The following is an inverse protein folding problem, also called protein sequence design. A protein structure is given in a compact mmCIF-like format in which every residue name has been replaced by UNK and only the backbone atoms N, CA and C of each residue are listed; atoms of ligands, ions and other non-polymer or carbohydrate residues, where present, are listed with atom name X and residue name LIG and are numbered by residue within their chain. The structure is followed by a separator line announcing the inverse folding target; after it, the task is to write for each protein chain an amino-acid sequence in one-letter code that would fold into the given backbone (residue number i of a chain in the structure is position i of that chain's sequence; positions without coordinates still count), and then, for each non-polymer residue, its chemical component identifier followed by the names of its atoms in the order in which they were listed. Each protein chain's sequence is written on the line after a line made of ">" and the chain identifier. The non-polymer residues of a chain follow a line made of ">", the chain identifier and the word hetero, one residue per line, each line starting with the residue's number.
data_IF_942870012317
#
_entry.id   IF_942870012317
#
_cell.length_a   1.000
_cell.length_b   1.000
_cell.length_c   1.000
_cell.angle_alpha   90.00
_cell.angle_beta   90.00
_cell.angle_gamma   90.00
#
_symmetry.space_group_name_H-M   'P 1'
#
loop_
_entity.id
_entity.type
_entity.pdbx_description
1 polymer ?
#
# COMPACT_ATOMS: atom_id res chain seq x y z
N UNK A 1 -6.95 29.00 -51.12
CA UNK A 1 -6.26 28.41 -50.56
C UNK A 1 -6.11 29.12 -49.17
N UNK A 2 -6.70 30.54 -49.09
CA UNK A 2 -6.90 31.31 -47.81
C UNK A 2 -8.06 30.95 -46.80
N UNK A 3 -8.93 31.00 -47.17
CA UNK A 3 -10.34 30.27 -47.27
C UNK A 3 -10.32 28.83 -46.40
N UNK A 4 -9.40 27.85 -46.35
CA UNK A 4 -9.18 26.53 -45.89
C UNK A 4 -8.46 26.66 -44.63
N UNK A 5 -7.45 28.32 -44.63
CA UNK A 5 -6.71 28.35 -43.17
C UNK A 5 -7.55 28.88 -42.45
N UNK A 6 -8.73 29.67 -42.94
CA UNK A 6 -8.95 30.62 -41.82
C UNK A 6 -10.46 29.91 -41.34
N UNK A 7 -10.52 28.87 -42.42
CA UNK A 7 -11.62 27.74 -41.48
C UNK A 7 -11.10 26.85 -40.49
N UNK A 8 -9.50 26.06 -40.78
CA UNK A 8 -9.31 25.57 -39.68
C UNK A 8 -8.23 26.09 -38.74
N UNK A 9 -7.73 27.51 -38.54
CA UNK A 9 -7.36 28.37 -37.84
C UNK A 9 -9.10 28.92 -36.71
N UNK A 10 -10.43 28.74 -37.21
CA UNK A 10 -11.33 28.81 -36.71
C UNK A 10 -11.73 27.64 -35.52
N UNK A 11 -11.44 26.17 -36.59
CA UNK A 11 -11.65 25.11 -35.69
C UNK A 11 -10.92 24.86 -34.73
N UNK A 12 -9.18 25.07 -34.88
CA UNK A 12 -8.38 25.49 -33.73
C UNK A 12 -8.80 26.09 -32.45
N UNK A 13 -9.46 27.31 -33.33
CA UNK A 13 -9.66 28.24 -31.64
C UNK A 13 -11.31 27.69 -30.94
N UNK A 14 -12.17 27.04 -31.89
CA UNK A 14 -12.94 26.20 -31.27
C UNK A 14 -12.40 24.64 -30.40
N UNK A 15 -11.30 24.27 -30.70
CA UNK A 15 -11.03 23.10 -30.18
C UNK A 15 -11.37 22.31 -30.67
N UNK A 16 -11.67 21.82 -31.40
CA UNK A 16 -12.35 20.51 -32.52
C UNK A 16 -11.60 20.37 -33.48
N UNK A 17 -9.93 20.70 -33.41
CA UNK A 17 -9.35 20.08 -34.27
C UNK A 17 -8.75 18.49 -34.07
N UNK A 18 -8.50 18.13 -34.97
CA UNK A 18 -7.60 16.83 -35.07
C UNK A 18 -6.08 16.81 -35.07
N UNK A 19 -5.25 16.35 -35.05
CA UNK A 19 -3.96 15.96 -34.74
C UNK A 19 -3.05 16.49 -36.15
N UNK A 20 -3.87 15.88 -36.84
CA UNK A 20 -3.11 15.81 -38.29
C UNK A 20 -3.34 16.97 -39.18
N UNK A 21 -4.38 17.55 -38.77
CA UNK A 21 -5.46 18.73 -39.11
C UNK A 21 -4.63 20.15 -38.28
N UNK A 22 -3.63 19.89 -37.09
CA UNK A 22 -3.09 20.79 -36.43
C UNK A 22 -1.19 21.12 -36.91
N UNK A 23 -1.30 19.61 -37.38
CA UNK A 23 0.23 19.62 -38.43
C UNK A 23 0.36 20.16 -39.51
N UNK A 24 -0.67 20.35 -40.30
CA UNK A 24 -0.97 20.69 -41.66
C UNK A 24 -1.00 21.99 -41.20
N UNK A 25 -1.53 22.88 -40.47
CA UNK A 25 -1.78 23.79 -39.85
C UNK A 25 -0.47 24.93 -39.38
N UNK A 26 0.31 24.10 -38.50
CA UNK A 26 1.50 24.49 -38.43
C UNK A 26 2.59 24.51 -39.86
N UNK A 27 2.23 23.46 -40.81
CA UNK A 27 3.30 23.78 -41.55
C UNK A 27 2.37 24.32 -42.44
N UNK A 28 1.51 24.83 -43.10
CA UNK A 28 0.96 26.16 -43.98
C UNK A 28 1.68 27.23 -43.29
N UNK A 29 1.53 27.59 -41.53
CA UNK A 29 1.58 28.94 -41.38
C UNK A 29 3.32 28.99 -40.87
N UNK A 30 4.03 27.93 -41.38
CA UNK A 30 5.24 28.47 -41.20
C UNK A 30 5.97 29.34 -41.76
N UNK A 31 5.11 29.57 -43.44
CA UNK A 31 5.54 30.29 -44.62
C UNK A 31 4.96 31.73 -44.26
N UNK A 32 3.90 32.10 -43.39
CA UNK A 32 3.23 33.20 -42.86
C UNK A 32 4.29 33.96 -41.28
N UNK A 33 5.18 33.15 -40.85
CA UNK A 33 5.33 33.31 -39.74
C UNK A 33 5.81 35.03 -39.06
N UNK A 34 5.85 35.74 -40.00
CA UNK A 34 5.44 37.58 -40.23
C UNK A 34 4.75 38.02 -40.57
N UNK A 35 3.85 37.74 -41.60
CA UNK A 35 2.78 38.61 -42.17
C UNK A 35 1.43 38.25 -41.20
N UNK A 36 0.79 37.31 -39.95
CA UNK A 36 -0.56 37.48 -40.05
C UNK A 36 -0.20 36.94 -38.38
N UNK A 37 -1.01 37.41 -37.49
CA UNK A 37 -1.35 37.14 -36.37
C UNK A 37 -0.71 36.14 -35.41
N UNK A 38 -1.92 35.07 -36.23
CA UNK A 38 -1.81 33.37 -36.17
C UNK A 38 -0.50 32.89 -36.33
N UNK A 39 0.26 33.59 -37.71
CA UNK A 39 1.62 33.05 -37.64
C UNK A 39 2.68 33.10 -36.48
N UNK A 40 2.67 34.62 -36.48
CA UNK A 40 3.28 34.75 -35.19
C UNK A 40 3.35 34.06 -33.80
N UNK A 41 2.07 33.93 -33.63
CA UNK A 41 1.70 32.95 -32.66
C UNK A 41 2.02 31.76 -32.50
N UNK A 42 2.37 31.20 -33.53
CA UNK A 42 2.90 29.10 -33.85
C UNK A 42 4.06 29.45 -33.83
N UNK A 43 4.90 30.63 -34.26
CA UNK A 43 5.94 30.56 -34.50
C UNK A 43 6.79 30.79 -32.58
N UNK A 44 6.38 31.28 -32.12
CA UNK A 44 6.42 31.82 -30.82
C UNK A 44 6.55 30.60 -29.68
N UNK A 45 5.42 29.83 -30.26
CA UNK A 45 4.72 28.50 -29.59
C UNK A 45 6.05 27.18 -30.07
N UNK A 46 6.49 27.68 -31.28
CA UNK A 46 7.58 26.24 -31.59
C UNK A 46 8.86 27.07 -31.06
N UNK A 47 8.99 27.96 -30.95
CA UNK A 47 10.41 28.58 -29.79
C UNK A 47 10.12 28.14 -28.87
N UNK A 48 9.02 28.34 -27.84
CA UNK A 48 8.85 27.59 -26.35
C UNK A 48 9.04 26.08 -26.71
N UNK A 49 8.28 25.37 -27.48
CA UNK A 49 9.05 23.87 -27.60
C UNK A 49 10.12 23.05 -27.40
N UNK A 50 10.88 24.65 -27.96
CA UNK A 50 12.41 24.15 -28.36
C UNK A 50 13.15 24.35 -26.73
N UNK A 51 12.62 25.08 -25.82
CA UNK A 51 13.14 25.83 -24.98
C UNK A 51 12.61 24.23 -23.57
N UNK A 52 13.02 23.40 -23.47
CA UNK A 52 13.11 22.32 -22.20
C UNK A 52 13.06 23.16 -20.89
N UNK A 53 11.88 22.78 -20.28
CA UNK A 53 12.12 23.47 -18.85
C UNK A 53 13.35 22.57 -18.36
N UNK A 54 14.66 23.76 -17.60
CA UNK A 54 15.88 22.95 -16.84
C UNK A 54 15.36 22.57 -15.55
N UNK A 55 14.05 22.07 -15.27
CA UNK A 55 13.65 21.32 -14.19
C UNK A 55 13.66 20.07 -14.28
N UNK A 56 15.39 20.11 -13.54
CA UNK A 56 15.61 18.28 -13.27
C UNK A 56 14.39 17.71 -12.21
N UNK A 57 13.22 17.11 -13.18
CA UNK A 57 12.22 16.67 -11.73
C UNK A 57 12.51 14.99 -11.46
N UNK A 58 13.14 15.11 -9.94
CA UNK A 58 13.40 14.40 -9.37
C UNK A 58 12.42 12.94 -8.79
N UNK A 59 12.52 12.34 -9.55
CA UNK A 59 11.27 11.49 -8.90
C UNK A 59 11.97 11.03 -7.49
N UNK A 60 11.12 10.97 -6.52
CA UNK A 60 11.65 10.18 -5.58
C UNK A 60 12.06 8.71 -5.38
N UNK A 61 13.34 8.45 -5.36
CA UNK A 61 13.77 7.05 -5.43
C UNK A 61 13.01 6.16 -4.36
N UNK A 62 11.94 5.51 -5.23
CA UNK A 62 11.35 4.53 -4.14
C UNK A 62 12.50 3.18 -3.64
N UNK A 63 12.99 3.45 -2.87
CA UNK A 63 13.40 2.44 -1.89
C UNK A 63 13.31 0.82 -1.80
N UNK A 64 11.97 0.50 -2.08
CA UNK A 64 11.12 0.01 -1.62
C UNK A 64 11.78 -1.56 -2.81
N UNK A 65 11.88 -1.19 -4.24
CA UNK A 65 12.01 -2.46 -4.96
C UNK A 65 13.34 -3.49 -4.91
N UNK A 66 14.40 -2.75 -3.71
CA UNK A 66 15.76 -3.45 -3.51
C UNK A 66 15.19 -4.39 -2.14
N UNK A 67 14.45 -4.30 -1.04
CA UNK A 67 13.56 -4.86 -0.14
C UNK A 67 13.10 -6.35 -1.08
N UNK A 68 12.15 -5.83 -1.97
CA UNK A 68 11.09 -6.78 -2.39
C UNK A 68 11.89 -8.23 -3.44
N UNK A 69 13.18 -7.76 -3.93
CA UNK A 69 14.47 -8.45 -4.51
C UNK A 69 14.49 -9.55 -3.62
N UNK A 70 14.82 -9.48 -2.32
CA UNK A 70 15.30 -10.61 -1.43
C UNK A 70 14.06 -10.84 -0.10
N UNK A 71 13.20 -10.57 -0.84
CA UNK A 71 11.89 -11.27 0.36
C UNK A 71 11.68 -12.30 -0.50
N UNK A 72 11.97 -13.02 -1.55
CA UNK A 72 11.74 -14.55 -1.85
C UNK A 72 13.02 -15.48 -1.43
N UNK A 73 14.10 -14.70 -1.11
CA UNK A 73 15.41 -15.71 -0.67
C UNK A 73 14.99 -15.61 0.95
N UNK A 74 14.28 -14.68 1.57
CA UNK A 74 14.22 -15.10 2.96
C UNK A 74 13.30 -15.72 3.38
N UNK A 75 12.14 -16.16 2.67
CA UNK A 75 11.35 -17.18 2.77
C UNK A 75 12.24 -18.68 2.87
N UNK A 76 13.17 -18.86 1.92
CA UNK A 76 13.76 -20.23 1.40
C UNK A 76 14.66 -20.68 2.86
N UNK A 77 15.36 -19.56 3.08
CA UNK A 77 16.10 -18.92 4.32
C UNK A 77 15.57 -19.72 5.61
N UNK A 78 14.22 -19.10 5.65
CA UNK A 78 13.69 -19.63 6.66
C UNK A 78 12.84 -21.21 6.85
N UNK A 79 12.58 -21.26 5.71
CA UNK A 79 12.11 -22.96 5.76
C UNK A 79 12.82 -23.75 6.20
N UNK A 80 14.69 -23.72 5.64
CA UNK A 80 16.10 -24.23 5.64
C UNK A 80 16.47 -24.43 7.14
N UNK A 81 16.30 -22.87 7.98
CA UNK A 81 16.58 -22.98 9.32
C UNK A 81 15.75 -24.09 9.98
N UNK A 82 13.97 -23.71 9.88
CA UNK A 82 13.23 -24.21 10.50
C UNK A 82 13.72 -26.01 10.42
N UNK A 83 13.61 -26.32 9.49
CA UNK A 83 13.91 -27.83 9.25
C UNK A 83 15.35 -28.39 9.70
N UNK A 84 16.54 -27.12 9.54
CA UNK A 84 17.41 -27.61 10.82
C UNK A 84 17.72 -27.59 12.05
N UNK A 85 16.92 -26.81 12.37
CA UNK A 85 16.49 -26.58 14.28
C UNK A 85 15.69 -27.72 14.67
N UNK A 86 14.49 -27.85 13.75
CA UNK A 86 13.05 -28.85 13.60
C UNK A 86 13.98 -30.32 13.99
N UNK A 87 14.86 -30.71 12.80
CA UNK A 87 15.22 -31.89 12.48
C UNK A 87 16.04 -32.77 13.85
N UNK A 88 16.66 -31.86 14.88
CA UNK A 88 17.30 -31.90 15.86
C UNK A 88 16.17 -31.76 17.39
N UNK A 89 15.09 -31.03 17.09
CA UNK A 89 14.41 -31.01 17.89
C UNK A 89 13.18 -32.27 18.09
N UNK A 90 12.79 -33.24 16.68
CA UNK A 90 12.77 -34.05 17.01
C UNK A 90 12.57 -35.09 17.13
N UNK A 91 13.97 -35.50 17.54
CA UNK A 91 14.73 -36.30 17.96
C UNK A 91 15.03 -36.59 19.42
N UNK A 92 14.62 -35.38 20.02
CA UNK A 92 15.06 -35.34 21.53
C UNK A 92 13.10 -35.78 22.00
N UNK A 93 12.88 -36.87 22.55
CA UNK A 93 11.86 -37.31 22.93
C UNK A 93 11.58 -36.50 24.13
N UNK A 94 10.78 -35.61 24.11
CA UNK A 94 10.59 -34.87 25.55
C UNK A 94 10.15 -35.94 26.65
N UNK A 95 11.19 -35.75 27.86
CA UNK A 95 11.25 -36.73 29.20
C UNK A 95 9.52 -36.57 29.71
N UNK A 96 8.76 -35.37 29.21
CA UNK A 96 7.58 -35.17 29.87
C UNK A 96 6.55 -35.72 29.02
N UNK A 97 6.78 -36.67 28.14
CA UNK A 97 5.28 -36.82 27.28
C UNK A 97 4.59 -37.83 27.83
N UNK A 98 3.81 -37.68 28.15
CA UNK A 98 2.92 -38.79 28.26
C UNK A 98 2.27 -39.89 27.73
N UNK A 99 2.86 -40.57 27.56
CA UNK A 99 2.52 -41.77 26.29
C UNK A 99 1.65 -42.84 26.33
N UNK A 100 0.97 -42.95 27.58
CA UNK A 100 -0.52 -43.18 27.80
C UNK A 100 -1.88 -42.55 27.48
N UNK A 101 -2.76 -42.64 27.12
CA UNK A 101 -3.73 -42.29 26.44
C UNK A 101 -4.42 -41.63 27.62
N UNK A 102 -4.45 -42.79 28.42
CA UNK A 102 -5.34 -42.31 29.80
C UNK A 102 -4.90 -41.72 30.86
N UNK A 103 -3.57 -41.86 31.11
CA UNK A 103 -2.78 -41.30 32.35
C UNK A 103 -2.96 -39.45 31.43
N UNK A 104 -2.81 -39.05 30.04
CA UNK A 104 -2.99 -37.86 29.77
C UNK A 104 -4.37 -37.05 30.18
N UNK A 105 -5.45 -37.94 29.59
CA UNK A 105 -6.69 -37.29 29.65
C UNK A 105 -6.89 -37.41 31.57
N UNK A 106 -6.41 -38.02 31.52
CA UNK A 106 -6.74 -38.08 33.58
C UNK A 106 -5.82 -36.24 33.84
N UNK A 107 -4.58 -36.26 33.49
CA UNK A 107 -4.09 -35.39 33.89
C UNK A 107 -4.61 -33.85 33.29
N UNK A 108 -4.75 -34.00 32.00
CA UNK A 108 -5.73 -33.09 31.61
C UNK A 108 -7.33 -32.63 32.09
N UNK A 109 -7.47 -33.51 32.76
CA UNK A 109 -8.93 -33.27 33.47
C UNK A 109 -8.38 -32.70 34.72
N UNK A 110 -7.35 -32.82 35.45
CA UNK A 110 -7.01 -32.57 36.93
C UNK A 110 -6.41 -30.79 36.30
N UNK A 111 -5.99 -30.62 35.19
CA UNK A 111 -5.90 -29.10 35.13
C UNK A 111 -6.69 -28.70 34.59
N UNK A 112 -7.91 -28.81 33.65
CA UNK A 112 -8.83 -28.23 33.78
C UNK A 112 -9.88 -27.94 35.01
N UNK A 113 -10.05 -28.71 35.97
CA UNK A 113 -10.26 -28.54 37.06
C UNK A 113 -9.91 -27.87 38.09
N UNK A 114 -8.40 -27.61 37.72
CA UNK A 114 -8.02 -26.57 38.63
C UNK A 114 -8.20 -25.16 38.26
N UNK A 115 -7.98 -24.94 36.90
CA UNK A 115 -8.30 -24.01 36.40
C UNK A 115 -9.63 -23.41 36.56
N UNK A 116 -10.49 -24.15 36.34
CA UNK A 116 -11.94 -23.93 36.65
C UNK A 116 -12.09 -23.52 38.20
N UNK A 117 -12.01 -24.29 39.14
CA UNK A 117 -11.50 -23.69 40.49
C UNK A 117 -10.90 -22.49 40.84
N UNK A 118 -10.06 -21.78 40.35
CA UNK A 118 -9.54 -20.78 40.03
C UNK A 118 -10.52 -19.29 39.56
N UNK A 119 -11.07 -20.04 38.44
CA UNK A 119 -11.71 -18.86 37.77
C UNK A 119 -13.11 -19.00 38.32
N UNK A 120 -13.83 -19.91 39.58
CA UNK A 120 -15.00 -19.59 39.98
C UNK A 120 -14.37 -18.88 41.40
N UNK A 121 -13.42 -18.87 41.91
CA UNK A 121 -12.54 -18.09 42.96
C UNK A 121 -12.72 -16.43 42.42
N UNK A 122 -12.04 -16.41 41.32
CA UNK A 122 -11.42 -15.42 40.36
C UNK A 122 -13.38 -14.54 40.46
N UNK A 123 -14.58 -15.23 40.01
CA UNK A 123 -15.87 -14.89 40.04
C UNK A 123 -16.15 -14.16 41.35
N UNK A 124 -16.43 -14.82 42.34
CA UNK A 124 -16.21 -14.28 44.13
C UNK A 124 -15.73 -13.39 44.62
N UNK A 125 -14.37 -12.87 43.75
CA UNK A 125 -13.53 -11.53 44.05
C UNK A 125 -14.65 -10.57 42.97
N UNK A 126 -14.81 -11.05 42.28
CA UNK A 126 -14.94 -9.73 41.18
C UNK A 126 -16.99 -9.40 41.78
N UNK A 127 -17.64 -10.39 42.24
CA UNK A 127 -18.69 -10.08 42.95
C UNK A 127 -18.43 -9.45 44.04
N UNK A 128 -17.57 -9.27 44.91
CA UNK A 128 -17.00 -8.21 45.96
C UNK A 128 -16.46 -6.86 45.82
N UNK A 129 -15.85 -6.99 44.39
CA UNK A 129 -16.08 -5.08 43.63
C UNK A 129 -16.84 -4.86 43.47
N UNK A 130 -17.84 -5.44 42.52
CA UNK A 130 -19.48 -4.99 42.47
C UNK A 130 -19.94 -4.35 43.58
N UNK A 131 -20.15 -5.17 44.89
CA UNK A 131 -20.90 -4.69 45.71
C UNK A 131 -20.09 -2.92 46.46
N UNK A 132 -18.63 -3.27 46.64
CA UNK A 132 -17.54 -1.98 46.82
C UNK A 132 -18.21 -0.57 46.16
N UNK A 133 -18.65 -1.21 44.47
CA UNK A 133 -18.82 0.49 43.56
C UNK A 133 -20.57 0.46 43.92
N UNK A 134 -21.28 -0.28 44.51
CA UNK A 134 -22.99 -0.16 44.63
C UNK A 134 -22.73 1.09 46.10
N UNK A 135 -21.78 0.53 46.94
CA UNK A 135 -21.49 1.47 48.10
C UNK A 135 -21.23 2.38 48.19
N UNK A 136 -20.41 2.68 47.04
CA UNK A 136 -19.65 4.32 46.59
C UNK A 136 -20.71 4.95 46.32
N UNK A 137 -21.90 4.18 45.49
CA UNK A 137 -23.08 5.36 44.27
C UNK A 137 -23.91 5.36 45.55
N UNK A 138 -24.19 4.74 46.57
CA UNK A 138 -24.67 5.14 47.67
C UNK A 138 -24.34 6.33 48.49
N UNK A 139 -23.16 6.22 48.76
CA UNK A 139 -22.61 7.44 49.57
C UNK A 139 -22.65 8.90 48.91
N UNK A 140 -22.21 9.01 47.42
CA UNK A 140 -22.23 9.85 46.51
C UNK A 140 -23.24 10.42 46.12
N UNK A 141 -24.45 9.89 46.75
CA UNK A 141 -25.94 10.60 46.23
C UNK A 141 -26.23 11.29 47.48
#
# INVERSE_FOLDING_TARGET
>A
MESQIKKLQQKYWEGKTSVEEEKLLGNLLANEADKSPAGIFFAALDQRKKTRADIEFSMPKTKKRFLWQFSSIAAAIVILISLAIGYNSYKQSDPYEITDPQEAYTISMQALMMVSAELNKGKTYSSRIEKINEVKQLINK
#
